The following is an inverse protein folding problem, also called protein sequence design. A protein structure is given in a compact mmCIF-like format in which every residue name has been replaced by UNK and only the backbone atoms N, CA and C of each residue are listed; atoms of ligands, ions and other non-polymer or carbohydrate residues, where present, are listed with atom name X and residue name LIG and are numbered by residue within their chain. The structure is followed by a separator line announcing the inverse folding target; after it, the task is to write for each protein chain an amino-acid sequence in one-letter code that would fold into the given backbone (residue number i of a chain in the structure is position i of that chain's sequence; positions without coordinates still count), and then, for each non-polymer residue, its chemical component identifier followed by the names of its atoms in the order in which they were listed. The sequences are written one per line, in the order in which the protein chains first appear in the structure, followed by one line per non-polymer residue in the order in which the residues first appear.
data_IF_208041201127
#
_entry.id   IF_208041201127
#
_cell.length_a   1.000
_cell.length_b   1.000
_cell.length_c   1.000
_cell.angle_alpha   90.00
_cell.angle_beta   90.00
_cell.angle_gamma   90.00
#
_symmetry.space_group_name_H-M   'P 1'
#
loop_
_entity.id
_entity.type
_entity.pdbx_description
1 polymer ?
#
# COMPACT_ATOMS: atom_id res chain seq x y z
N UNK A 1 21.84 6.85 13.78
CA UNK A 1 20.36 7.59 13.82
C UNK A 1 20.57 8.07 15.54
N UNK A 2 19.53 9.05 15.12
CA UNK A 2 18.85 9.82 15.76
C UNK A 2 17.88 8.63 16.69
N UNK A 3 17.90 8.67 17.77
CA UNK A 3 16.80 7.88 18.46
C UNK A 3 15.71 8.55 18.46
N UNK A 4 14.75 8.58 18.04
CA UNK A 4 13.50 9.21 18.32
C UNK A 4 12.47 9.08 19.79
N UNK A 5 12.31 9.85 19.93
CA UNK A 5 11.33 9.67 21.07
C UNK A 5 10.23 8.74 21.07
N UNK A 6 9.11 8.13 21.67
CA UNK A 6 8.02 7.64 21.74
C UNK A 6 7.08 8.15 21.17
N UNK A 7 7.08 9.79 21.66
CA UNK A 7 5.92 10.42 21.78
C UNK A 7 6.03 11.21 20.12
N UNK A 8 7.05 11.01 19.67
CA UNK A 8 7.68 11.89 17.92
C UNK A 8 7.38 10.54 17.12
N UNK A 9 7.47 9.25 17.46
CA UNK A 9 7.03 7.72 16.69
C UNK A 9 5.67 8.11 16.68
N UNK A 10 4.78 8.27 17.64
CA UNK A 10 3.37 7.72 17.89
C UNK A 10 2.56 9.52 16.50
N UNK A 11 3.29 10.44 17.12
CA UNK A 11 2.95 11.62 16.08
C UNK A 11 2.90 10.78 14.82
N UNK A 12 4.34 10.81 14.19
CA UNK A 12 4.66 10.33 13.01
C UNK A 12 3.46 9.02 12.37
N UNK A 13 3.10 8.18 12.94
CA UNK A 13 2.09 6.99 12.72
C UNK A 13 1.06 7.91 13.02
N UNK A 14 0.44 9.06 13.80
CA UNK A 14 -0.63 9.63 13.40
C UNK A 14 -0.97 10.47 11.82
N UNK A 15 0.31 10.73 11.56
CA UNK A 15 0.28 11.69 10.88
C UNK A 15 0.01 10.83 9.29
N UNK A 16 0.76 9.97 9.11
CA UNK A 16 0.98 9.03 8.32
C UNK A 16 -0.89 8.38 8.09
N UNK A 17 -1.05 7.88 8.95
CA UNK A 17 -2.84 7.47 9.03
C UNK A 17 -3.52 8.35 8.87
N UNK A 18 -3.89 9.60 9.49
CA UNK A 18 -5.03 10.54 9.30
C UNK A 18 -4.49 11.57 7.75
N UNK A 19 -3.18 11.58 7.55
CA UNK A 19 -2.84 11.92 6.84
C UNK A 19 -3.78 11.21 4.77
N UNK A 20 -2.83 9.98 5.29
CA UNK A 20 -3.83 9.25 3.98
C UNK A 20 -5.05 9.13 3.91
N UNK A 21 -5.87 8.98 5.12
CA UNK A 21 -7.32 8.99 4.93
C UNK A 21 -8.21 10.66 4.89
N UNK A 22 -6.86 11.73 5.12
CA UNK A 22 -7.48 13.09 4.58
C UNK A 22 -7.23 12.95 3.08
N UNK A 23 -6.51 11.87 2.53
CA UNK A 23 -5.71 12.17 0.63
C UNK A 23 -6.90 11.25 0.02
N UNK A 24 -7.47 10.34 0.50
CA UNK A 24 -8.11 9.57 0.11
C UNK A 24 -9.30 9.91 -0.19
N UNK A 25 -10.09 10.90 1.23
CA UNK A 25 -11.39 11.25 1.48
C UNK A 25 -11.31 12.61 0.02
N UNK A 26 -10.49 13.47 -0.01
CA UNK A 26 -10.19 14.43 -0.88
C UNK A 26 -10.39 14.34 -2.09
N UNK A 27 -9.45 13.04 -2.33
CA UNK A 27 -9.53 12.26 -3.44
C UNK A 27 -10.62 11.78 -4.17
N UNK A 28 -11.61 10.98 -2.83
CA UNK A 28 -12.29 10.64 -3.66
C UNK A 28 -13.77 11.15 -4.45
N UNK A 29 -14.06 11.85 -3.89
CA UNK A 29 -14.69 13.33 -4.28
C UNK A 29 -14.90 13.04 -6.06
N UNK A 30 -13.67 13.28 -6.04
CA UNK A 30 -13.20 14.08 -8.02
C UNK A 30 -12.54 11.94 -8.58
N UNK A 31 -12.49 11.26 -7.89
CA UNK A 31 -11.98 10.11 -8.60
C UNK A 31 -12.50 9.66 -9.76
N UNK A 32 -13.65 9.79 -10.17
CA UNK A 32 -14.58 9.26 -11.81
C UNK A 32 -14.86 10.64 -12.43
N UNK A 33 -14.31 11.59 -11.70
CA UNK A 33 -14.65 12.80 -12.31
C UNK A 33 -13.37 13.05 -14.00
N UNK A 34 -13.84 13.19 -15.34
CA UNK A 34 -12.83 13.51 -15.99
C UNK A 34 -12.58 14.90 -16.57
N UNK A 35 -13.16 15.39 -16.09
CA UNK A 35 -12.47 17.25 -16.32
C UNK A 35 -11.45 17.61 -15.03
N UNK A 36 -10.25 18.45 -15.41
CA UNK A 36 -9.59 18.98 -14.68
C UNK A 36 -10.34 19.57 -13.72
N UNK A 37 -10.23 18.76 -12.61
CA UNK A 37 -10.29 19.83 -11.01
C UNK A 37 -9.61 20.95 -10.74
N UNK A 38 -10.32 22.11 -10.57
CA UNK A 38 -9.48 23.33 -10.33
C UNK A 38 -8.90 23.06 -8.70
N UNK A 39 -7.67 23.79 -8.69
CA UNK A 39 -7.44 23.73 -7.42
C UNK A 39 -7.90 24.16 -6.15
N UNK A 40 -9.12 24.60 -6.18
CA UNK A 40 -9.89 24.61 -4.68
C UNK A 40 -11.26 23.70 -4.65
N UNK A 41 -10.62 22.27 -4.85
CA UNK A 41 -11.15 21.26 -4.13
C UNK A 41 -10.21 20.77 -3.21
N UNK A 42 -10.06 21.52 -2.33
CA UNK A 42 -9.32 21.28 -1.41
C UNK A 42 -10.09 20.67 0.49
N UNK A 43 -11.86 21.16 0.23
CA UNK A 43 -12.20 21.15 1.38
C UNK A 43 -13.49 19.88 0.58
N UNK A 44 -13.64 18.86 1.85
CA UNK A 44 -15.14 18.09 2.09
C UNK A 44 -16.31 18.71 1.31
N UNK A 45 -17.05 18.34 0.55
CA UNK A 45 -18.22 18.38 0.53
C UNK A 45 -19.07 18.27 1.44
N UNK A 46 -20.14 19.27 1.85
CA UNK A 46 -21.11 19.05 3.56
C UNK A 46 -19.88 19.37 4.63
N UNK A 47 -18.58 19.20 4.51
CA UNK A 47 -17.75 19.70 5.19
C UNK A 47 -17.25 18.59 6.48
N UNK A 48 -17.28 17.31 5.31
CA UNK A 48 -17.31 15.67 6.37
C UNK A 48 -16.75 14.71 5.09
N UNK A 49 -15.48 14.38 5.34
CA UNK A 49 -14.63 13.49 4.60
C UNK A 49 -15.08 12.40 4.42
N UNK A 50 -15.53 11.99 3.21
CA UNK A 50 -16.22 10.63 3.49
C UNK A 50 -14.82 9.20 2.64
N UNK A 51 -13.67 8.71 3.05
CA UNK A 51 -12.65 7.91 2.97
C UNK A 51 -13.49 6.86 1.70
N UNK A 52 -12.94 5.84 1.16
CA UNK A 52 -13.13 5.09 0.22
C UNK A 52 -12.31 4.11 0.37
N UNK A 53 -12.03 2.46 -0.18
CA UNK A 53 -11.48 1.47 -0.04
C UNK A 53 -10.49 1.68 0.31
N UNK A 54 -9.21 2.71 0.46
CA UNK A 54 -7.98 2.58 0.54
C UNK A 54 -7.92 2.99 1.68
N UNK A 55 -8.72 3.94 2.42
CA UNK A 55 -8.69 3.84 3.98
C UNK A 55 -9.43 2.48 4.68
N UNK A 56 -10.34 2.12 4.13
CA UNK A 56 -10.98 0.92 4.69
C UNK A 56 -9.38 -0.23 4.39
N UNK A 57 -9.06 -0.88 3.19
CA UNK A 57 -8.03 -1.54 3.17
C UNK A 57 -6.94 -1.36 4.02
N UNK A 58 -6.32 -0.41 4.27
CA UNK A 58 -5.26 0.95 5.00
C UNK A 58 -5.38 0.34 6.54
N UNK A 59 -7.07 0.87 7.27
CA UNK A 59 -6.90 0.11 8.94
C UNK A 59 -7.32 -1.48 8.81
N UNK A 60 -7.87 -2.24 7.59
CA UNK A 60 -7.86 -3.86 7.89
C UNK A 60 -6.10 -4.11 7.93
N UNK A 61 -5.47 -3.32 6.90
CA UNK A 61 -4.08 -4.06 7.34
C UNK A 61 -3.84 -4.16 8.56
N UNK A 62 -3.70 -2.95 9.13
CA UNK A 62 -3.32 -2.37 10.07
C UNK A 62 -3.96 -3.12 11.55
N UNK A 63 -5.46 -3.44 11.33
CA UNK A 63 -5.97 -4.39 12.25
C UNK A 63 -5.20 -5.96 12.25
N UNK A 64 -4.98 -6.53 11.09
CA UNK A 64 -4.40 -7.71 10.89
C UNK A 64 -3.14 -7.94 12.01
N UNK A 65 -1.84 -6.98 11.16
CA UNK A 65 -0.75 -6.60 12.14
C UNK A 65 -1.34 -6.70 13.36
N UNK A 66 -2.07 -5.98 14.13
CA UNK A 66 -1.77 -5.80 15.64
C UNK A 66 -2.67 -6.85 16.40
N UNK A 67 -3.37 -7.79 15.36
CA UNK A 67 -4.40 -8.69 15.89
C UNK A 67 -2.88 -10.14 16.04
N UNK A 68 -2.28 -10.04 15.07
CA UNK A 68 -0.98 -10.84 15.00
C UNK A 68 0.28 -10.54 16.04
N UNK A 69 0.29 -9.32 16.75
CA UNK A 69 1.18 -8.94 17.46
C UNK A 69 0.95 -9.45 18.65
N UNK A 70 -0.69 -9.32 19.46
CA UNK A 70 -1.57 -9.67 20.29
C UNK A 70 -1.35 -10.64 20.33
N UNK A 71 -1.43 -11.43 19.67
CA UNK A 71 -1.47 -13.16 19.38
C UNK A 71 -0.35 -13.98 19.83
N UNK A 72 0.48 -13.30 19.74
CA UNK A 72 2.15 -13.18 19.30
C UNK A 72 2.40 -13.64 20.96
N UNK A 73 2.40 -12.23 21.76
CA UNK A 73 2.59 -12.17 23.11
C UNK A 73 1.61 -12.73 23.79
N UNK A 74 0.44 -12.81 23.50
CA UNK A 74 -0.75 -13.55 24.41
C UNK A 74 -0.27 -15.00 24.68
N UNK A 75 -0.09 -16.15 23.57
CA UNK A 75 -0.41 -17.04 22.98
C UNK A 75 1.11 -17.56 22.39
N UNK A 76 2.30 -16.99 22.62
CA UNK A 76 3.52 -17.32 22.34
C UNK A 76 3.41 -17.92 20.73
N UNK A 77 2.52 -17.89 19.90
CA UNK A 77 2.46 -18.16 18.27
C UNK A 77 1.25 -17.08 17.50
N UNK A 78 1.86 -16.90 16.37
CA UNK A 78 1.14 -16.29 15.22
C UNK A 78 1.45 -16.80 13.93
N UNK A 79 0.33 -16.29 13.03
CA UNK A 79 1.29 -16.73 11.60
C UNK A 79 1.43 -16.04 10.64
N UNK A 80 2.13 -15.91 9.80
CA UNK A 80 3.39 -15.03 9.14
C UNK A 80 2.36 -13.27 8.49
N UNK A 81 2.92 -12.36 8.62
CA UNK A 81 2.39 -11.14 8.79
C UNK A 81 1.07 -10.97 7.81
N UNK A 82 1.87 -11.59 6.23
CA UNK A 82 0.66 -11.67 4.81
C UNK A 82 -0.66 -12.18 5.32
N UNK A 83 -0.07 -13.80 6.00
CA UNK A 83 -2.01 -14.56 6.00
C UNK A 83 -2.24 -13.67 8.09
N UNK A 84 -1.95 -12.76 8.45
CA UNK A 84 -2.77 -12.42 9.37
C UNK A 84 -3.52 -10.89 8.50
N UNK A 85 -2.75 -10.37 7.43
CA UNK A 85 -3.31 -9.63 6.56
C UNK A 85 -4.36 -10.20 5.96
N UNK A 86 -4.35 -11.22 4.99
CA UNK A 86 -5.28 -11.65 4.50
C UNK A 86 -6.56 -12.04 4.80
N UNK A 87 -6.44 -12.52 6.41
CA UNK A 87 -7.24 -12.92 7.03
C UNK A 87 -8.27 -11.52 7.75
N UNK A 88 -7.62 -10.37 7.84
CA UNK A 88 -8.74 -9.33 7.99
C UNK A 88 -8.97 -8.33 6.57
N UNK A 89 -8.46 -8.67 5.33
CA UNK A 89 -9.14 -8.74 4.10
C UNK A 89 -10.31 -8.98 3.94
N UNK A 90 -10.31 -10.67 4.31
CA UNK A 90 -11.38 -11.73 4.39
C UNK A 90 -12.83 -10.97 5.51
N UNK A 91 -12.19 -10.31 6.56
CA UNK A 91 -13.10 -9.30 7.36
C UNK A 91 -14.13 -8.15 6.86
N UNK A 92 -12.82 -7.41 5.54
CA UNK A 92 -12.65 -6.53 5.10
C UNK A 92 -14.00 -6.64 3.64
N UNK A 93 -13.61 -7.98 3.24
CA UNK A 93 -14.84 -8.44 1.77
C UNK A 93 -15.91 -8.89 2.47
N UNK A 94 -16.51 -8.95 3.75
CA UNK A 94 -17.75 -9.23 4.60
C UNK A 94 -18.19 -7.85 4.61
N UNK A 95 -17.59 -7.04 5.07
CA UNK A 95 -18.12 -5.64 5.10
C UNK A 95 -18.56 -4.97 3.67
N UNK A 96 -17.86 -5.42 2.46
CA UNK A 96 -18.39 -4.83 1.28
C UNK A 96 -19.83 -5.94 0.67
N UNK A 97 -20.72 -6.26 1.12
CA UNK A 97 -22.29 -6.85 1.06
C UNK A 97 -21.22 -8.48 0.39
N UNK A 98 -20.37 -8.80 0.91
CA UNK A 98 -20.16 -10.01 0.76
C UNK A 98 -19.49 -11.41 2.08
N UNK A 99 -20.51 -11.19 2.54
CA UNK A 99 -20.46 -11.39 4.00
C UNK A 99 -20.65 -13.56 3.74
N UNK A 100 -19.59 -14.33 4.56
CA UNK A 100 -20.16 -15.12 4.57
C UNK A 100 -19.96 -16.36 2.78
N UNK A 101 -19.50 -15.47 2.03
CA UNK A 101 -18.72 -15.76 0.89
C UNK A 101 -17.75 -16.32 0.91
N UNK A 102 -16.47 -16.32 1.95
CA UNK A 102 -15.57 -16.86 2.60
C UNK A 102 -15.35 -17.68 3.20
N UNK A 103 -15.46 -18.47 3.97
CA UNK A 103 -15.49 -19.33 5.08
C UNK A 103 -14.31 -18.74 6.12
N UNK A 104 -13.92 -18.02 6.86
CA UNK A 104 -12.60 -17.91 7.94
C UNK A 104 -12.98 -17.00 9.39
N UNK A 105 -12.16 -17.02 9.99
CA UNK A 105 -11.98 -16.63 11.67
C UNK A 105 -11.79 -15.48 11.40
N UNK A 106 -12.86 -14.27 11.87
CA UNK A 106 -12.26 -13.34 12.27
C UNK A 106 -11.70 -12.79 13.18
N UNK A 107 -11.04 -11.69 12.66
CA UNK A 107 -8.91 -11.47 13.59
C UNK A 107 -9.38 -9.69 13.32
N UNK A 108 -10.54 -8.88 12.55
CA UNK A 108 -10.06 -7.55 12.62
C UNK A 108 -11.58 -6.68 13.44
N UNK A 109 -11.48 -6.46 14.56
CA UNK A 109 -12.69 -6.32 15.13
C UNK A 109 -13.10 -4.70 14.46
N UNK A 110 -12.52 -4.03 13.92
CA UNK A 110 -13.21 -2.74 13.26
C UNK A 110 -14.17 -3.05 12.46
N UNK A 111 -14.28 -4.39 12.12
CA UNK A 111 -15.40 -4.52 11.25
C UNK A 111 -17.00 -4.65 11.76
N UNK A 112 -16.65 -4.42 12.81
CA UNK A 112 -17.94 -3.95 13.90
C UNK A 112 -18.13 -2.83 13.79
N UNK A 113 -17.49 -1.92 13.46
CA UNK A 113 -17.61 -0.40 13.60
C UNK A 113 -18.52 -0.17 12.28
N UNK A 114 -19.74 0.31 12.06
CA UNK A 114 -20.92 0.54 11.54
C UNK A 114 -20.85 1.54 10.51
N UNK A 115 -19.83 2.40 10.57
CA UNK A 115 -19.22 3.45 9.03
C UNK A 115 -18.32 2.90 8.53
N UNK A 116 -17.39 1.80 8.93
CA UNK A 116 -16.78 0.97 8.02
C UNK A 116 -17.53 -0.35 6.87
N UNK A 117 -18.77 -1.19 7.48
CA UNK A 117 -19.28 -0.93 6.92
C UNK A 117 -20.57 -0.90 5.50
N UNK A 118 -19.79 -0.03 4.55
CA UNK A 118 -20.18 0.19 3.31
C UNK A 118 -19.07 0.11 1.82
N UNK A 119 -19.96 0.04 1.03
CA UNK A 119 -19.43 -0.15 0.02
C UNK A 119 -19.41 1.35 -0.47
N UNK A 120 -17.70 1.22 -1.07
CA UNK A 120 -17.09 3.06 -1.27
C UNK A 120 -15.96 2.53 -2.22
N UNK A 121 -16.30 2.36 -3.58
CA UNK A 121 -15.80 2.47 -4.50
C UNK A 121 -14.73 1.19 -4.64
N UNK A 122 -14.73 0.11 -4.11
CA UNK A 122 -13.81 -1.17 -4.38
C UNK A 122 -13.41 -1.72 -5.47
N UNK A 123 -12.09 -1.82 -5.44
CA UNK A 123 -11.17 -2.14 -6.25
C UNK A 123 -12.13 -3.64 -6.92
N UNK A 124 -12.55 -4.04 -8.37
CA UNK A 124 -12.84 -5.23 -8.34
C UNK A 124 -11.91 -6.38 -8.00
N UNK A 125 -10.51 -6.27 -8.67
CA UNK A 125 -9.35 -7.14 -8.55
C UNK A 125 -9.12 -7.68 -6.82
N UNK A 126 -9.66 -6.84 -5.90
CA UNK A 126 -9.62 -6.91 -4.36
C UNK A 126 -10.65 -7.47 -4.19
N UNK A 127 -11.77 -7.57 -4.72
CA UNK A 127 -12.92 -8.13 -4.23
C UNK A 127 -12.96 -9.63 -4.83
N UNK A 128 -12.90 -9.51 -6.05
CA UNK A 128 -12.57 -10.77 -7.47
C UNK A 128 -11.21 -12.01 -6.78
N UNK A 129 -10.28 -11.47 -6.22
CA UNK A 129 -9.16 -12.29 -5.69
C UNK A 129 -9.59 -12.38 -4.20
N UNK A 130 -10.10 -11.78 -3.33
CA UNK A 130 -10.50 -12.22 -1.68
C UNK A 130 -11.60 -13.37 -2.04
N UNK A 131 -12.47 -13.04 -2.74
CA UNK A 131 -13.93 -13.76 -3.15
C UNK A 131 -13.47 -15.30 -3.66
N UNK A 132 -12.19 -15.60 -4.21
CA UNK A 132 -11.66 -16.46 -4.57
C UNK A 132 -11.81 -17.92 -3.68
N UNK A 133 -11.19 -16.98 -2.28
CA UNK A 133 -10.85 -18.01 -0.74
C UNK A 133 -9.39 -18.60 -1.37
N UNK A 134 -8.27 -18.29 -2.11
CA UNK A 134 -7.15 -18.52 -2.71
C UNK A 134 -6.54 -17.19 -1.51
N UNK A 135 -5.63 -17.19 -1.43
CA UNK A 135 -4.25 -17.28 -1.09
C UNK A 135 -3.71 -16.27 -2.14
N UNK A 136 -3.04 -15.02 -2.90
CA UNK A 136 -2.58 -14.90 -3.80
C UNK A 136 -0.85 -14.41 -3.36
N UNK A 137 0.06 -15.40 -3.84
CA UNK A 137 1.39 -15.28 -3.26
C UNK A 137 2.17 -15.12 -4.30
N UNK A 138 3.64 -14.64 -3.69
CA UNK A 138 4.63 -14.07 -5.04
C UNK A 138 5.04 -15.16 -6.33
N UNK A 139 4.92 -16.50 -5.41
CA UNK A 139 5.16 -17.28 -6.35
C UNK A 139 4.13 -17.67 -7.09
N UNK A 140 3.08 -17.52 -6.72
CA UNK A 140 1.34 -18.21 -7.76
C UNK A 140 0.49 -16.73 -7.37
N UNK A 141 0.41 -15.98 -8.37
CA UNK A 141 -0.37 -14.91 -8.27
C UNK A 141 -1.92 -15.33 -8.75
N UNK A 142 -2.67 -14.64 -8.13
CA UNK A 142 -3.99 -14.73 -8.60
C UNK A 142 -4.77 -14.65 -10.23
N UNK A 143 -4.04 -13.19 -10.30
CA UNK A 143 -4.08 -12.42 -11.74
C UNK A 143 -3.31 -11.67 -12.51
N UNK A 144 -2.82 -11.32 -13.47
CA UNK A 144 -2.01 -10.66 -13.84
C UNK A 144 -2.19 -8.92 -13.42
N UNK A 145 -3.12 -8.67 -13.03
CA UNK A 145 -3.56 -6.73 -12.20
C UNK A 145 -2.27 -6.47 -11.89
N UNK A 146 -2.14 -4.51 -12.15
CA UNK A 146 -1.38 -4.18 -11.95
C UNK A 146 -1.89 -2.88 -10.67
N UNK A 147 -3.10 -2.94 -10.62
CA UNK A 147 -3.83 -1.72 -10.46
C UNK A 147 -3.03 -1.48 -9.31
N UNK A 148 -3.89 -0.09 -8.90
CA UNK A 148 -3.10 0.70 -7.90
C UNK A 148 -3.83 0.11 -6.12
N UNK A 149 -4.61 -0.56 -6.36
CA UNK A 149 -5.33 -1.53 -5.21
C UNK A 149 -4.40 -2.37 -4.30
N UNK A 150 -3.35 -2.86 -4.88
CA UNK A 150 -1.95 -3.66 -4.07
C UNK A 150 -1.09 -2.53 -3.44
N UNK A 151 -0.78 -0.78 -3.76
CA UNK A 151 -0.04 -0.35 -3.01
C UNK A 151 -0.81 0.67 -1.91
N UNK A 152 -2.01 0.89 -2.04
CA UNK A 152 -2.91 1.89 -1.59
C UNK A 152 -2.81 1.56 0.06
N UNK A 153 -2.39 0.52 0.51
CA UNK A 153 -2.58 -0.13 1.89
C UNK A 153 -1.49 -0.61 2.37
N UNK A 154 -0.22 -0.11 2.29
CA UNK A 154 0.95 -0.65 2.37
C UNK A 154 1.62 0.32 3.82
N UNK A 155 1.07 1.47 4.08
CA UNK A 155 1.69 2.87 5.03
C UNK A 155 1.50 1.56 6.39
N UNK A 156 0.62 0.85 6.78
CA UNK A 156 0.47 0.10 8.17
C UNK A 156 1.89 -0.81 8.07
N UNK A 157 2.50 -1.40 6.86
CA UNK A 157 3.37 -2.30 7.04
C UNK A 157 4.57 -1.57 7.21
N UNK A 158 4.68 -0.29 6.86
CA UNK A 158 5.57 0.49 7.29
C UNK A 158 6.06 0.91 8.49
N UNK A 159 4.83 1.30 8.98
CA UNK A 159 4.66 1.74 10.67
C UNK A 159 5.34 0.71 11.51
N UNK A 160 4.86 -0.80 11.32
CA UNK A 160 4.65 -1.72 12.29
C UNK A 160 5.64 -2.70 11.74
N UNK A 161 6.77 -2.59 10.85
CA UNK A 161 7.63 -3.76 10.49
C UNK A 161 9.38 -3.17 10.94
N UNK A 162 9.99 -3.99 10.90
CA UNK A 162 11.50 -3.48 10.91
C UNK A 162 12.50 -2.97 9.46
N UNK A 163 13.13 -3.07 8.79
CA UNK A 163 13.80 -2.39 7.90
C UNK A 163 14.19 -3.86 6.91
N UNK A 164 14.64 -5.07 8.04
CA UNK A 164 15.04 -6.16 6.87
C UNK A 164 13.55 -6.98 6.43
N UNK A 165 12.81 -6.19 6.55
CA UNK A 165 11.39 -7.45 6.64
C UNK A 165 10.50 -6.22 5.98
N UNK A 166 10.73 -5.15 5.90
CA UNK A 166 9.43 -4.13 5.35
C UNK A 166 8.73 -4.08 3.61
N UNK A 167 10.41 -4.41 3.34
CA UNK A 167 9.95 -4.63 1.66
C UNK A 167 9.39 -5.99 1.38
N UNK A 168 9.55 -7.09 1.81
CA UNK A 168 9.09 -8.36 1.48
C UNK A 168 7.68 -8.00 2.17
N UNK A 169 7.21 -8.14 3.26
CA UNK A 169 6.23 -7.87 3.73
C UNK A 169 4.85 -6.98 2.77
N UNK A 170 5.48 -5.81 2.26
CA UNK A 170 5.09 -4.85 1.52
C UNK A 170 4.28 -5.63 0.39
N UNK A 171 5.34 -6.29 -0.58
CA UNK A 171 5.40 -7.21 -1.48
C UNK A 171 4.35 -8.46 -1.50
N UNK A 172 4.28 -8.77 -0.45
CA UNK A 172 3.51 -10.32 0.22
C UNK A 172 2.35 -9.76 0.46
N UNK A 173 1.89 -8.60 1.05
CA UNK A 173 0.41 -7.79 1.04
C UNK A 173 0.05 -7.62 -0.16
N UNK A 174 0.91 -7.16 -1.56
CA UNK A 174 0.24 -6.80 -2.69
C UNK A 174 -0.21 -7.84 -3.33
N UNK A 175 0.72 -8.72 -3.54
CA UNK A 175 0.43 -10.37 -4.68
C UNK A 175 -0.85 -10.86 -3.33
N UNK A 176 -1.53 -10.86 -2.24
CA UNK A 176 -2.93 -11.59 -1.70
C UNK A 176 -3.92 -11.05 -2.51
N UNK A 177 -3.82 -9.93 -3.79
CA UNK A 177 -4.64 -9.60 -4.74
C UNK A 177 -4.02 -8.94 -6.37
N UNK A 178 -2.95 -8.61 -6.39
CA UNK A 178 -2.47 -8.20 -7.20
C UNK A 178 -0.95 -9.01 -8.19
N UNK A 179 -0.99 -9.78 -8.85
CA UNK A 179 -0.13 -10.32 -9.29
C UNK A 179 1.20 -10.00 -10.22
N UNK A 180 0.81 -8.56 -11.01
CA UNK A 180 1.28 -8.04 -11.64
C UNK A 180 2.94 -7.48 -11.16
N UNK A 181 4.08 -7.96 -11.46
CA UNK A 181 5.05 -7.95 -11.21
C UNK A 181 5.31 -6.31 -10.83
N UNK A 182 5.01 -5.19 -11.57
CA UNK A 182 5.16 -4.21 -11.26
C UNK A 182 4.55 -3.79 -9.98
N UNK A 183 3.29 -3.86 -9.71
CA UNK A 183 2.75 -3.67 -8.90
C UNK A 183 2.91 -4.01 -7.46
N UNK A 184 3.97 -5.65 -7.33
CA UNK A 184 4.53 -6.30 -6.43
C UNK A 184 6.11 -5.09 -6.05
N UNK A 185 6.35 -4.97 -6.80
CA UNK A 185 7.67 -4.44 -7.40
C UNK A 185 7.48 -2.98 -6.11
N UNK A 186 6.27 -2.66 -7.15
CA UNK A 186 5.89 -0.72 -6.47
C UNK A 186 5.59 -0.69 -4.95
N UNK A 187 5.04 -1.81 -4.99
CA UNK A 187 4.41 -2.12 -3.06
C UNK A 187 5.91 -2.20 -2.12
N UNK A 188 6.89 -3.02 -2.78
CA UNK A 188 8.17 -3.08 -2.26
C UNK A 188 8.92 -1.90 -1.87
N UNK A 189 8.98 -1.33 -2.82
CA UNK A 189 9.48 -0.05 -2.84
C UNK A 189 8.80 1.17 -1.61
N UNK A 190 7.64 0.56 -2.20
CA UNK A 190 6.61 2.08 -1.15
C UNK A 190 7.11 1.79 0.29
N UNK A 191 6.62 0.25 0.44
CA UNK A 191 7.53 0.26 2.04
C UNK A 191 8.70 0.79 2.36
N UNK A 192 9.48 0.57 1.66
CA UNK A 192 11.18 1.26 2.14
C UNK A 192 10.83 3.01 1.87
N UNK A 193 10.35 3.53 0.88
CA UNK A 193 9.71 4.94 1.11
C UNK A 193 9.25 5.49 2.37
N UNK A 194 8.42 4.94 2.76
CA UNK A 194 7.36 5.42 3.73
C UNK A 194 8.58 4.84 5.14
N UNK A 195 9.15 4.00 5.03
CA UNK A 195 10.17 3.28 6.08
C UNK A 195 10.82 4.54 6.66
N UNK A 196 11.87 5.06 5.38
CA UNK A 196 12.60 5.89 5.62
C UNK A 196 12.58 7.05 5.91
N UNK A 197 11.38 7.73 5.51
CA UNK A 197 10.80 8.95 5.51
C UNK A 197 10.57 9.22 7.32
N UNK A 198 9.59 7.95 7.73
CA UNK A 198 9.48 7.87 8.50
C UNK A 198 11.11 7.64 10.23
N UNK A 199 11.96 7.53 9.72
CA UNK A 199 13.42 7.40 10.47
C UNK A 199 13.95 8.58 10.05
N UNK A 200 13.06 9.54 9.19
CA UNK A 200 13.38 11.01 9.04
C UNK A 200 14.52 11.39 8.31
N UNK A 201 14.55 10.30 6.80
CA UNK A 201 15.34 11.13 5.31
C UNK A 201 14.31 11.70 4.66
N UNK A 202 15.00 12.57 3.48
CA UNK A 202 14.02 13.47 2.99
C UNK A 202 13.24 12.35 1.78
N UNK A 203 12.28 12.91 1.37
CA UNK A 203 11.56 11.71 0.48
C UNK A 203 12.38 11.15 -0.54
N UNK A 204 13.49 11.82 -1.37
CA UNK A 204 13.92 11.65 -2.39
C UNK A 204 15.55 11.11 -1.79
N UNK A 205 15.91 11.06 -0.95
CA UNK A 205 16.50 10.09 0.03
C UNK A 205 15.67 8.70 0.01
N UNK A 206 15.14 8.45 0.43
CA UNK A 206 14.31 7.36 0.95
C UNK A 206 13.80 6.62 -0.62
N UNK A 207 13.42 7.21 -1.43
CA UNK A 207 13.27 7.31 -2.97
C UNK A 207 14.40 5.79 -3.59
N UNK A 208 15.60 7.16 -3.49
CA UNK A 208 16.86 6.59 -3.82
C UNK A 208 17.27 4.97 -3.11
N UNK A 209 17.51 4.79 -1.61
CA UNK A 209 17.81 3.72 -0.74
C UNK A 209 16.48 2.42 -1.58
N UNK A 210 15.23 3.57 -1.77
CA UNK A 210 13.94 2.05 -2.33
C UNK A 210 14.46 1.62 -3.42
N UNK A 211 15.20 1.98 -3.89
CA UNK A 211 15.44 1.45 -5.72
C UNK A 211 16.50 0.72 -5.63
N UNK A 212 17.54 1.59 -4.63
CA UNK A 212 18.68 0.63 -4.61
C UNK A 212 17.84 -1.03 -4.02
N UNK A 213 17.08 -1.36 -2.97
CA UNK A 213 17.16 -1.78 -2.36
C UNK A 213 16.29 -3.25 -3.18
N UNK A 214 15.22 -2.07 -4.04
CA UNK A 214 14.10 -3.21 -5.12
C UNK A 214 15.40 -3.68 -6.11
N UNK A 215 16.86 -2.92 -6.97
CA UNK A 215 17.01 -3.31 -7.92
C UNK A 215 17.75 -4.68 -7.10
N UNK A 216 18.65 -4.72 -5.85
CA UNK A 216 19.47 -6.10 -5.31
C UNK A 216 18.38 -7.17 -4.86
N UNK A 217 17.28 -6.66 -4.86
CA UNK A 217 16.26 -8.03 -4.02
C UNK A 217 16.03 -9.08 -4.80
N UNK A 218 16.19 -10.30 -4.38
CA UNK A 218 16.37 -11.40 -4.49
C UNK A 218 14.97 -12.27 -3.71
N UNK A 219 14.43 -13.24 -4.30
CA UNK A 219 13.78 -14.01 -3.40
C UNK A 219 14.62 -15.22 -2.73
N UNK A 220 15.38 -15.07 -2.17
CA UNK A 220 15.82 -16.22 -1.53
C UNK A 220 14.88 -17.15 -0.84
N UNK A 221 15.50 -17.71 -0.62
CA UNK A 221 14.22 -19.47 -0.44
C UNK A 221 14.31 -19.48 1.01
N UNK A 222 13.14 -18.94 1.27
CA UNK A 222 12.44 -19.19 2.57
C UNK A 222 11.84 -20.23 3.21
N UNK A 223 11.51 -21.14 2.08
CA UNK A 223 11.36 -22.70 2.41
C UNK A 223 11.73 -23.71 1.56
N UNK A 224 12.72 -24.12 1.49
CA UNK A 224 12.86 -25.60 1.07
C UNK A 224 13.49 -25.80 -0.20
N UNK A 225 13.84 -26.75 -0.76
CA UNK A 225 14.81 -27.06 -2.21
C UNK A 225 14.04 -26.52 -3.53
N UNK A 226 13.28 -25.38 -3.22
CA UNK A 226 12.84 -24.55 -5.03
C UNK A 226 13.94 -23.31 -5.17
N UNK A 227 14.15 -23.36 -6.37
CA UNK A 227 14.83 -22.43 -6.98
C UNK A 227 14.61 -21.03 -6.15
N UNK A 228 15.69 -20.34 -6.24
CA UNK A 228 15.25 -18.76 -5.88
C UNK A 228 14.22 -17.88 -6.79
N UNK A 229 13.24 -17.92 -6.84
CA UNK A 229 12.41 -17.29 -7.68
C UNK A 229 12.23 -15.08 -7.72
N UNK A 230 12.78 -15.01 -8.75
CA UNK A 230 12.84 -13.54 -9.25
C UNK A 230 11.75 -13.26 -9.66
N UNK A 231 11.62 -11.92 -8.96
CA UNK A 231 9.99 -11.32 -9.02
C UNK A 231 10.53 -9.80 -9.83
N UNK A 232 9.92 -10.30 -11.23
CA UNK A 232 10.19 -9.45 -12.42
C UNK A 232 11.32 -9.33 -12.94
N UNK A 233 11.72 -9.09 -14.02
CA UNK A 233 12.70 -9.19 -14.97
C UNK A 233 13.76 -7.66 -15.21
N UNK A 234 14.81 -8.00 -14.58
CA UNK A 234 15.59 -6.22 -14.60
C UNK A 234 14.89 -5.01 -15.56
N UNK A 235 13.85 -5.54 -16.93
CA UNK A 235 13.11 -4.55 -17.41
C UNK A 235 11.67 -4.18 -16.17
N UNK A 236 11.49 -4.38 -15.57
CA UNK A 236 10.29 -3.75 -14.57
C UNK A 236 11.06 -3.58 -13.49
N UNK A 237 12.17 -3.87 -13.39
CA UNK A 237 13.17 -2.85 -12.36
C UNK A 237 13.86 -1.55 -13.01
N UNK A 238 14.36 -1.92 -13.88
CA UNK A 238 14.20 -0.55 -14.82
C UNK A 238 13.63 0.40 -15.21
N UNK A 239 12.26 0.17 -15.38
CA UNK A 239 11.26 0.78 -16.07
C UNK A 239 10.43 1.97 -14.91
N UNK A 240 10.44 0.85 -13.56
CA UNK A 240 10.55 1.64 -12.21
C UNK A 240 10.92 2.63 -11.87
N UNK A 241 12.48 2.11 -11.88
CA UNK A 241 13.79 3.08 -11.17
C UNK A 241 13.89 4.56 -12.36
N UNK A 242 13.06 4.11 -13.75
CA UNK A 242 13.32 5.37 -14.64
C UNK A 242 12.16 6.07 -13.88
N UNK A 243 10.95 5.08 -13.53
CA UNK A 243 9.92 6.55 -13.33
C UNK A 243 9.93 6.81 -11.93
N UNK A 244 10.32 6.56 -11.25
CA UNK A 244 10.22 7.29 -9.99
C UNK A 244 11.66 8.27 -9.83
N UNK A 245 12.64 8.14 -10.56
CA UNK A 245 13.78 8.64 -10.98
C UNK A 245 13.26 10.23 -11.57
N UNK A 246 12.13 10.08 -12.67
CA UNK A 246 11.69 11.02 -13.02
C UNK A 246 10.71 12.01 -12.31
N UNK A 247 10.18 11.45 -11.74
CA UNK A 247 9.27 11.87 -10.45
C UNK A 247 9.65 12.88 -9.38
N UNK A 248 11.11 12.49 -8.99
CA UNK A 248 12.27 13.30 -8.81
C UNK A 248 12.45 14.33 -9.15
N UNK A 249 13.35 14.28 -9.95
CA UNK A 249 13.31 15.10 -11.54
C UNK A 249 12.31 16.17 -11.78
N UNK A 250 11.00 16.06 -11.86
CA UNK A 250 10.08 16.63 -12.24
C UNK A 250 9.43 17.26 -11.31
N UNK A 251 9.35 17.09 -9.50
CA UNK A 251 9.52 17.54 -8.69
C UNK A 251 10.22 18.85 -8.42
N UNK A 252 11.42 19.08 -8.45
CA UNK A 252 12.47 19.93 -8.74
C UNK A 252 12.59 20.88 -9.64
N UNK A 253 11.94 20.28 -11.14
CA UNK A 253 11.39 21.37 -11.76
C UNK A 253 11.43 22.39 -12.62
N UNK A 254 11.04 23.07 -13.51
CA UNK A 254 10.11 24.29 -13.34
C UNK A 254 8.84 23.49 -14.29
N UNK A 255 8.92 22.90 -14.71
CA UNK A 255 7.46 22.25 -15.15
C UNK A 255 5.73 22.34 -14.92
N UNK A 256 5.50 22.65 -15.08
CA UNK A 256 4.04 22.92 -14.85
C UNK A 256 3.61 21.48 -14.02
N UNK A 257 2.64 21.67 -13.02
CA UNK A 257 2.43 20.49 -12.02
C UNK A 257 1.24 19.44 -13.10
N UNK A 258 0.76 20.16 -13.64
CA UNK A 258 -0.33 19.32 -14.75
C UNK A 258 0.75 18.74 -15.68
N UNK A 259 1.78 19.11 -16.28
CA UNK A 259 2.06 18.77 -17.25
C UNK A 259 3.21 17.19 -16.93
N UNK A 260 4.17 17.96 -15.26
CA UNK A 260 4.99 17.13 -14.63
C UNK A 260 3.60 15.37 -14.42
N UNK A 261 2.09 15.55 -13.70
CA UNK A 261 1.28 14.76 -13.49
C UNK A 261 0.96 14.25 -14.52
N UNK A 262 0.88 14.79 -16.25
CA UNK A 262 0.53 13.77 -17.47
C UNK A 262 1.94 12.73 -17.69
N UNK A 263 3.10 12.71 -17.47
CA UNK A 263 4.22 12.47 -17.65
C UNK A 263 4.49 11.44 -16.48
N UNK A 264 3.97 11.22 -15.70
CA UNK A 264 3.88 10.28 -14.32
C UNK A 264 2.63 8.82 -14.67
N UNK A 265 1.93 9.43 -15.45
CA UNK A 265 0.54 8.67 -15.65
C UNK A 265 -0.66 9.16 -15.26
N UNK A 266 -1.80 8.38 -14.89
CA UNK A 266 -2.94 8.73 -14.73
C UNK A 266 -3.18 8.43 -13.17
N UNK A 267 -2.77 7.42 -12.78
CA UNK A 267 -2.89 7.10 -10.79
C UNK A 267 -3.54 6.11 -10.72
N UNK A 268 -3.97 5.18 -11.71
CA UNK A 268 -4.80 3.54 -11.92
C UNK A 268 -4.35 2.68 -11.62
N UNK A 269 -2.84 2.54 -11.55
CA UNK A 269 -1.85 1.37 -11.68
C UNK A 269 -1.01 1.84 -10.59
N UNK A 270 -0.01 0.68 -10.31
CA UNK A 270 0.76 1.12 -9.15
C UNK A 270 1.70 1.85 -9.12
N UNK A 271 2.13 1.86 -9.99
CA UNK A 271 3.75 2.23 -10.23
C UNK A 271 3.35 3.85 -10.68
N UNK A 272 2.25 3.95 -11.27
CA UNK A 272 2.00 5.85 -11.51
C UNK A 272 1.81 6.25 -10.78
N UNK A 273 0.88 5.77 -9.73
CA UNK A 273 0.20 6.62 -8.16
C UNK A 273 1.62 6.53 -7.20
N UNK A 274 2.02 5.44 -7.36
CA UNK A 274 4.20 6.11 -6.19
C UNK A 274 4.28 6.49 -6.95
N UNK A 275 4.54 6.52 -8.35
CA UNK A 275 5.57 8.10 -8.78
C UNK A 275 4.55 9.41 -8.69
N UNK A 276 3.42 9.36 -8.68
CA UNK A 276 2.49 10.61 -8.21
C UNK A 276 2.82 10.92 -6.88
N UNK A 277 3.27 10.06 -6.68
CA UNK A 277 2.66 10.14 -4.72
C UNK A 277 4.05 11.08 -4.37
N UNK A 278 5.55 10.64 -5.34
CA UNK A 278 6.80 11.36 -5.06
C UNK A 278 7.11 12.17 -5.21
N UNK A 279 5.96 12.42 -6.62
CA UNK A 279 5.82 13.78 -6.81
C UNK A 279 5.44 14.79 -6.06
N UNK A 280 4.24 14.72 -5.73
CA UNK A 280 3.79 15.68 -4.85
C UNK A 280 4.23 15.66 -3.55
N UNK A 281 5.49 14.40 -2.85
CA UNK A 281 5.10 14.87 -1.90
C UNK A 281 6.77 15.61 -1.23
N UNK A 282 7.79 15.69 -2.41
CA UNK A 282 8.78 16.29 -2.60
C UNK A 282 8.25 17.85 -3.12
N UNK A 283 7.16 17.93 -3.92
CA UNK A 283 6.80 19.35 -4.56
C UNK A 283 6.16 20.11 -3.20
#
# INVERSE_FOLDING_TARGET
MIKQSIEQRIDKVRGSMLGGAIGDALGYQIEFERDIVPRSTTRFTDGIGIISDDTQMTLFTACGLLWRSTRLQTRGIAPLPSRAIYLAYLDWLDTQQKAGQVEHTPVAWIKNIPELNAVRSPGMTCLDSLSSGEMGTLESGLNGSKGCGGVMRIAPIALYCKEDVVGEISAKSCALTHGHPLAILSAYALGYIIYYALDGKSIEEAVQIAIQKMNDWTTEKVYGDQDPFEIGCDSEKAELTKLFNNAVRLAKSNVEDQEALYQLGEGWVAEESVAIAIYCSIK
#
